data_IF_785883697687
#
_entry.id   IF_785883697687
#
_cell.length_a   1.000
_cell.length_b   1.000
_cell.length_c   1.000
_cell.angle_alpha   90.00
_cell.angle_beta   90.00
_cell.angle_gamma   90.00
#
_symmetry.space_group_name_H-M   'P 1'
#
loop_
_entity.id
_entity.type
_entity.pdbx_description
1 polymer ?
#
# COMPACT_ATOMS: atom_id res chain seq x y z
N UNK A 1 -61.35 33.41 -12.29
CA UNK A 1 -60.47 32.45 -10.59
C UNK A 1 -59.30 32.17 -10.59
N UNK A 2 -58.37 32.42 -10.07
CA UNK A 2 -57.03 32.31 -10.13
C UNK A 2 -56.79 31.29 -8.93
N UNK A 3 -56.57 30.61 -9.33
CA UNK A 3 -55.92 29.40 -8.33
C UNK A 3 -54.11 29.62 -7.49
N UNK A 4 -54.26 30.60 -6.36
CA UNK A 4 -53.49 30.61 -5.42
C UNK A 4 -53.16 28.99 -4.33
N UNK A 5 -52.54 28.31 -5.17
CA UNK A 5 -52.22 26.97 -4.53
C UNK A 5 -51.00 27.21 -3.78
N UNK A 6 -51.25 27.62 -2.30
CA UNK A 6 -49.97 27.75 -1.39
C UNK A 6 -49.40 26.42 -1.26
N UNK A 7 -47.85 26.51 -1.42
CA UNK A 7 -46.92 25.25 -1.42
C UNK A 7 -46.79 25.16 -0.48
N UNK A 8 -46.90 23.84 0.50
CA UNK A 8 -46.72 23.84 1.99
C UNK A 8 -45.22 24.29 2.57
N UNK A 9 -44.88 25.07 3.24
CA UNK A 9 -44.15 25.67 3.44
C UNK A 9 -43.02 24.12 4.42
N UNK A 10 -43.87 23.19 4.59
CA UNK A 10 -43.00 22.27 5.00
C UNK A 10 -42.27 21.41 3.93
N UNK A 11 -42.49 21.22 2.43
CA UNK A 11 -41.54 20.71 1.90
C UNK A 11 -40.30 21.49 1.21
N UNK A 12 -40.20 22.59 1.85
CA UNK A 12 -39.01 23.05 1.34
C UNK A 12 -38.04 22.65 2.41
N UNK A 13 -38.52 22.97 3.81
CA UNK A 13 -37.74 22.70 5.11
C UNK A 13 -36.93 21.24 4.92
N UNK A 14 -37.82 20.54 4.61
CA UNK A 14 -37.58 19.22 4.53
C UNK A 14 -36.44 18.99 2.96
N UNK A 15 -36.94 19.44 2.36
CA UNK A 15 -35.64 19.52 0.85
C UNK A 15 -34.51 19.59 1.52
N UNK A 16 -34.47 21.26 2.08
CA UNK A 16 -33.20 21.66 2.47
C UNK A 16 -32.05 21.19 3.54
N UNK A 17 -33.02 20.41 4.40
CA UNK A 17 -32.27 19.05 5.23
C UNK A 17 -31.46 18.17 4.38
N UNK A 18 -32.24 17.79 4.20
CA UNK A 18 -31.74 16.10 2.57
C UNK A 18 -30.97 16.67 1.81
N UNK A 19 -30.69 17.86 1.21
CA UNK A 19 -29.57 18.57 0.20
C UNK A 19 -28.57 18.91 1.65
N UNK A 20 -28.71 19.13 2.60
CA UNK A 20 -27.34 19.57 4.16
C UNK A 20 -27.09 18.20 4.56
N UNK A 21 -27.80 16.62 4.21
CA UNK A 21 -27.32 15.35 4.66
C UNK A 21 -26.27 14.96 3.43
N UNK A 22 -26.95 15.06 2.12
CA UNK A 22 -26.34 14.42 0.95
C UNK A 22 -25.03 15.09 0.79
N UNK A 23 -24.80 16.78 0.78
CA UNK A 23 -23.40 17.31 1.65
C UNK A 23 -22.71 16.69 2.22
N UNK A 24 -23.01 16.56 3.15
CA UNK A 24 -22.36 15.93 4.81
C UNK A 24 -21.74 14.58 4.32
N UNK A 25 -22.92 13.33 3.89
CA UNK A 25 -22.42 12.35 3.21
C UNK A 25 -20.81 12.84 2.10
N UNK A 26 -21.23 13.43 1.13
CA UNK A 26 -20.18 13.48 -0.11
C UNK A 26 -18.75 13.78 0.78
N UNK A 27 -18.83 14.39 1.35
CA UNK A 27 -17.77 15.24 2.15
C UNK A 27 -16.91 14.13 2.93
N UNK A 28 -17.70 13.36 3.71
CA UNK A 28 -17.28 12.50 4.66
C UNK A 28 -16.57 11.21 3.69
N UNK A 29 -17.47 10.50 2.63
CA UNK A 29 -17.18 9.97 1.22
C UNK A 29 -15.88 10.18 0.89
N UNK A 30 -15.74 11.43 0.58
CA UNK A 30 -14.76 12.10 -0.10
C UNK A 30 -13.40 12.14 0.57
N UNK A 31 -13.37 12.46 2.39
CA UNK A 31 -12.69 12.03 3.16
C UNK A 31 -12.32 10.68 3.17
N UNK A 32 -12.88 10.13 3.47
CA UNK A 32 -12.63 8.36 3.38
C UNK A 32 -11.87 7.37 2.12
N UNK A 33 -12.24 8.45 0.88
CA UNK A 33 -11.57 7.61 -0.46
C UNK A 33 -10.24 8.53 -0.34
N UNK A 34 -10.20 9.81 0.08
CA UNK A 34 -8.56 10.18 0.12
C UNK A 34 -7.60 9.32 1.23
N UNK A 35 -8.39 9.29 2.24
CA UNK A 35 -7.82 8.50 3.20
C UNK A 35 -7.21 6.89 2.98
N UNK A 36 -8.23 6.24 2.18
CA UNK A 36 -8.14 5.31 1.29
C UNK A 36 -6.85 4.52 0.17
N UNK A 37 -7.08 6.01 -0.36
CA UNK A 37 -6.29 6.19 -1.69
C UNK A 37 -4.60 6.66 -1.43
N UNK A 38 -4.78 7.90 -0.28
CA UNK A 38 -3.39 7.51 0.32
C UNK A 38 -2.72 6.34 0.89
N UNK A 39 -3.42 5.71 1.87
CA UNK A 39 -3.02 4.39 2.03
C UNK A 39 -2.18 3.67 0.94
N UNK A 40 -3.41 3.27 0.08
CA UNK A 40 -2.94 1.81 -1.09
C UNK A 40 -2.00 2.46 -1.41
N UNK A 41 -1.57 3.91 -1.63
CA UNK A 41 -0.38 4.49 -2.28
C UNK A 41 1.15 4.26 -1.17
N UNK A 42 1.24 4.87 -0.03
CA UNK A 42 1.93 4.47 0.77
C UNK A 42 2.59 2.73 1.26
N UNK A 43 1.36 2.52 1.42
CA UNK A 43 1.03 1.00 1.63
C UNK A 43 1.49 -0.20 0.43
N UNK A 44 1.64 0.43 -0.58
CA UNK A 44 1.92 -0.63 -1.99
C UNK A 44 3.62 -1.06 -1.81
N UNK A 45 3.69 -1.88 -0.65
CA UNK A 45 4.74 -2.83 -1.08
C UNK A 45 4.66 -4.00 -1.86
N UNK A 46 3.74 -4.10 -2.73
CA UNK A 46 3.45 -4.54 -3.88
C UNK A 46 5.02 -4.80 -4.71
N UNK A 47 5.23 -3.59 -5.07
CA UNK A 47 6.37 -3.40 -5.85
C UNK A 47 7.44 -3.77 -5.82
N UNK A 48 7.75 -3.68 -4.07
CA UNK A 48 8.88 -3.70 -3.53
C UNK A 48 8.71 -5.22 -3.50
N UNK A 49 7.87 -6.49 -2.93
CA UNK A 49 7.54 -7.90 -3.35
C UNK A 49 7.97 -8.35 -4.39
N UNK A 50 7.59 -7.95 -5.23
CA UNK A 50 7.61 -8.16 -6.75
C UNK A 50 9.17 -7.79 -6.91
N UNK A 51 10.04 -6.82 -7.00
CA UNK A 51 11.40 -7.31 -7.23
C UNK A 51 11.70 -8.06 -6.42
N UNK A 52 11.46 -8.11 -4.55
CA UNK A 52 12.22 -9.10 -4.35
C UNK A 52 11.85 -10.82 -4.39
N UNK A 53 10.62 -11.19 -4.95
CA UNK A 53 10.09 -12.35 -5.84
C UNK A 53 11.42 -12.76 -6.56
N UNK A 54 11.51 -11.43 -7.94
CA UNK A 54 12.47 -11.82 -8.97
C UNK A 54 14.05 -12.07 -8.68
N UNK A 55 14.32 -11.12 -7.47
CA UNK A 55 15.71 -11.16 -6.90
C UNK A 55 15.74 -12.54 -6.68
N UNK A 56 15.04 -13.18 -5.69
CA UNK A 56 15.05 -14.36 -5.57
C UNK A 56 14.99 -15.61 -6.53
N UNK A 57 14.23 -15.12 -7.71
CA UNK A 57 14.48 -15.94 -8.81
C UNK A 57 15.32 -16.12 -9.70
N UNK A 58 15.67 -14.92 -9.81
CA UNK A 58 17.43 -14.60 -10.17
C UNK A 58 18.37 -15.49 -9.53
N UNK A 59 18.60 -15.53 -8.19
CA UNK A 59 19.47 -16.36 -7.38
C UNK A 59 18.99 -17.59 -7.70
N UNK A 60 18.25 -18.30 -7.60
CA UNK A 60 17.73 -19.90 -7.92
C UNK A 60 17.93 -20.53 -9.26
N UNK A 61 18.23 -19.45 -10.48
CA UNK A 61 18.16 -19.94 -11.95
C UNK A 61 19.71 -18.95 -12.66
N UNK A 62 19.72 -18.24 -12.15
CA UNK A 62 20.93 -17.49 -12.60
C UNK A 62 21.87 -16.64 -11.86
N UNK A 63 22.56 -17.03 -10.74
CA UNK A 63 23.54 -17.37 -10.23
C UNK A 63 24.22 -16.21 -9.73
N UNK A 64 23.13 -15.18 -8.75
CA UNK A 64 23.86 -14.11 -8.50
C UNK A 64 24.73 -14.08 -7.44
N UNK A 65 25.77 -13.54 -7.56
CA UNK A 65 26.93 -13.84 -6.95
C UNK A 65 26.59 -12.77 -5.72
N UNK A 66 26.78 -13.59 -4.59
CA UNK A 66 26.55 -13.27 -3.05
C UNK A 66 27.98 -12.29 -2.43
N UNK A 67 27.45 -11.88 -1.63
CA UNK A 67 26.44 -10.30 -1.06
C UNK A 67 26.43 -9.71 -2.19
N UNK A 68 24.86 -9.93 -2.29
CA UNK A 68 24.13 -8.81 -4.09
C UNK A 68 23.66 -7.12 -2.97
N UNK A 69 24.27 -6.28 -3.46
CA UNK A 69 23.63 -5.32 -2.99
C UNK A 69 23.12 -4.52 -3.86
N UNK A 70 21.89 -3.72 -3.72
CA UNK A 70 21.26 -3.01 -4.99
C UNK A 70 20.48 -1.73 -4.27
N UNK A 71 20.58 -0.39 -5.16
CA UNK A 71 19.35 0.57 -4.37
C UNK A 71 18.98 0.57 -5.84
N UNK A 72 17.41 0.81 -5.02
CA UNK A 72 16.37 1.34 -6.25
C UNK A 72 15.49 2.13 -5.49
N UNK A 73 15.30 4.16 -5.96
CA UNK A 73 14.89 5.05 -5.24
C UNK A 73 15.42 4.65 -4.09
N UNK A 74 14.38 5.39 -2.87
CA UNK A 74 14.04 4.96 -2.02
C UNK A 74 14.38 3.83 -0.89
N UNK A 75 14.88 2.44 -1.57
CA UNK A 75 14.70 1.56 -1.12
C UNK A 75 16.16 0.69 -1.28
N UNK A 76 16.48 -0.09 -0.42
CA UNK A 76 18.03 -0.68 -0.44
C UNK A 76 17.86 -2.75 -0.24
N UNK A 77 18.05 -3.13 -1.28
CA UNK A 77 18.17 -4.19 -1.51
C UNK A 77 19.36 -5.08 -0.94
N UNK A 78 19.50 -5.83 0.30
CA UNK A 78 20.74 -6.56 0.39
C UNK A 78 20.48 -8.26 0.21
N UNK A 79 21.52 -9.25 0.00
CA UNK A 79 20.89 -10.66 0.03
C UNK A 79 22.17 -11.03 0.39
N UNK A 80 22.12 -12.00 1.39
CA UNK A 80 23.46 -12.43 2.26
C UNK A 80 23.01 -13.87 2.49
N UNK A 81 23.81 -14.71 2.20
CA UNK A 81 24.12 -15.93 3.17
C UNK A 81 24.31 -16.09 4.52
N UNK A 82 23.54 -16.46 5.47
CA UNK A 82 23.88 -16.04 6.65
C UNK A 82 23.80 -18.01 6.94
N UNK A 83 24.30 -18.15 8.48
CA UNK A 83 24.25 -19.64 9.04
C UNK A 83 22.75 -19.33 10.40
N UNK A 84 22.02 -20.18 10.22
CA UNK A 84 21.27 -20.24 11.69
C UNK A 84 20.66 -21.74 11.72
N UNK A 85 21.32 -21.79 13.37
CA UNK A 85 21.07 -23.30 13.91
C UNK A 85 21.70 -24.29 12.76
N UNK A 86 22.77 -24.15 12.03
CA UNK A 86 23.52 -25.55 11.29
C UNK A 86 22.94 -25.59 9.67
N UNK A 87 21.72 -24.36 9.33
CA UNK A 87 21.52 -25.11 7.91
C UNK A 87 21.87 -23.37 7.29
N UNK A 88 22.47 -23.53 6.27
CA UNK A 88 22.76 -22.37 5.17
C UNK A 88 21.23 -21.51 4.69
N UNK A 89 21.36 -20.78 5.47
CA UNK A 89 19.91 -19.96 4.50
C UNK A 89 20.53 -18.46 3.69
N UNK A 90 19.23 -18.10 2.89
CA UNK A 90 19.88 -16.97 2.14
C UNK A 90 18.65 -15.78 2.46
N UNK A 91 19.11 -14.84 3.02
CA UNK A 91 18.37 -13.75 3.25
C UNK A 91 18.16 -12.46 2.62
N UNK A 92 17.34 -12.12 2.01
CA UNK A 92 16.46 -11.25 1.28
C UNK A 92 15.36 -10.54 1.67
N UNK A 93 16.28 -8.97 1.68
CA UNK A 93 16.41 -7.98 2.67
C UNK A 93 15.75 -6.47 1.84
N UNK A 94 15.30 -5.67 1.98
CA UNK A 94 14.54 -4.71 1.54
C UNK A 94 14.86 -3.85 3.12
N UNK A 95 15.15 -2.75 2.59
CA UNK A 95 15.32 -1.45 3.67
C UNK A 95 14.72 -0.29 3.08
N UNK A 96 14.24 0.15 3.59
CA UNK A 96 13.86 1.95 2.98
C UNK A 96 14.56 2.70 4.39
N UNK A 97 15.89 3.40 4.20
CA UNK A 97 16.14 4.59 5.19
C UNK A 97 15.43 4.97 5.70
N UNK A 98 14.18 5.47 4.25
CA UNK A 98 13.94 6.78 5.36
C UNK A 98 12.58 6.76 5.72
N UNK A 99 11.76 5.86 5.44
CA UNK A 99 10.32 5.09 6.23
C UNK A 99 10.92 4.62 7.38
N UNK A 100 12.38 3.98 7.71
CA UNK A 100 12.86 2.68 8.32
C UNK A 100 11.66 1.17 8.62
N UNK A 101 10.94 1.50 7.31
CA UNK A 101 10.55 0.18 7.56
C UNK A 101 11.10 -1.30 6.52
N UNK A 102 11.31 -2.10 7.00
CA UNK A 102 12.04 -3.53 6.70
C UNK A 102 10.87 -4.50 6.29
N UNK A 103 11.67 -5.36 4.98
CA UNK A 103 11.09 -6.48 4.61
C UNK A 103 12.05 -7.68 4.24
N UNK A 104 11.99 -8.32 5.27
CA UNK A 104 12.81 -9.67 4.80
C UNK A 104 11.94 -10.69 4.99
N UNK A 105 12.13 -11.49 4.10
CA UNK A 105 12.49 -13.23 3.47
C UNK A 105 13.49 -13.41 3.75
N UNK A 106 13.26 -15.04 4.12
CA UNK A 106 14.51 -15.89 4.18
C UNK A 106 14.38 -17.31 3.14
N UNK A 107 14.71 -17.37 2.76
CA UNK A 107 14.98 -18.76 1.74
C UNK A 107 16.10 -19.56 2.31
N UNK A 108 15.23 -20.92 2.79
CA UNK A 108 16.66 -21.88 2.95
C UNK A 108 17.12 -22.57 1.60
N UNK A 109 18.44 -22.17 1.75
CA UNK A 109 19.48 -22.93 0.83
C UNK A 109 19.05 -24.28 0.54
N UNK A 110 18.66 -24.86 -0.06
CA UNK A 110 18.58 -26.41 -0.28
C UNK A 110 19.64 -26.79 -1.13
N UNK A 111 21.04 -26.85 -0.41
CA UNK A 111 22.26 -27.28 -1.08
C UNK A 111 22.62 -28.52 -0.43
#
# INVERSE_FOLDING_TARGET
MVVLRRIKASTLMETLVATVLIVIIFMISSMLLNNLFSNSITGNNQRIKEQLHRLQYEYGHHGIKLPYYQDTGDWQYSITKEKKESVNVVVFQAMNPITQESITKISVDEE
#
